data_IF_102413973633
#
_entry.id   IF_102413973633
#
_cell.length_a   1.000
_cell.length_b   1.000
_cell.length_c   1.000
_cell.angle_alpha   90.00
_cell.angle_beta   90.00
_cell.angle_gamma   90.00
#
_symmetry.space_group_name_H-M   'P 1'
#
loop_
_entity.id
_entity.type
_entity.pdbx_description
1 polymer ?
#
# COMPACT_ATOMS: atom_id res chain seq x y z
N UNK A 1 -16.30 0.52 -3.16
CA UNK A 1 -15.82 -0.85 -2.87
C UNK A 1 -15.87 -0.36 -1.32
N UNK A 2 -15.90 -1.80 -0.46
CA UNK A 2 -16.21 -1.74 1.04
C UNK A 2 -15.03 -2.35 1.89
N UNK A 3 -15.00 -2.22 3.09
CA UNK A 3 -14.21 -2.69 3.49
C UNK A 3 -13.83 -4.42 3.81
N UNK A 4 -15.02 -5.01 4.02
CA UNK A 4 -15.89 -6.04 3.87
C UNK A 4 -15.45 -6.80 2.79
N UNK A 5 -15.69 -6.34 1.22
CA UNK A 5 -15.54 -6.33 0.21
C UNK A 5 -13.98 -6.97 -0.20
N UNK A 6 -13.20 -5.80 0.01
CA UNK A 6 -11.52 -6.29 0.02
C UNK A 6 -11.03 -6.99 0.97
N UNK A 7 -11.30 -7.62 1.83
CA UNK A 7 -11.59 -8.77 2.88
C UNK A 7 -11.61 -9.79 2.48
N UNK A 8 -12.84 -10.86 2.02
CA UNK A 8 -12.98 -11.57 1.56
C UNK A 8 -12.67 -11.68 -0.08
N UNK A 9 -12.51 -10.37 -0.62
CA UNK A 9 -11.89 -10.97 -2.10
C UNK A 9 -10.12 -11.45 -1.52
N UNK A 10 -9.40 -10.27 -0.71
CA UNK A 10 -7.90 -10.97 -0.29
C UNK A 10 -8.14 -12.64 0.16
N UNK A 11 -9.24 -12.93 0.91
CA UNK A 11 -9.30 -14.60 2.15
C UNK A 11 -9.39 -15.30 0.26
N UNK A 12 -9.76 -14.84 -0.75
CA UNK A 12 -10.17 -16.01 -2.00
C UNK A 12 -8.91 -16.13 -2.39
N UNK A 13 -8.23 -15.09 -2.40
CA UNK A 13 -6.90 -15.22 -3.24
C UNK A 13 -5.79 -15.82 -2.34
N UNK A 14 -5.56 -15.97 -1.20
CA UNK A 14 -4.87 -17.06 -0.43
C UNK A 14 -5.37 -18.73 -0.64
N UNK A 15 -6.70 -18.96 -0.43
CA UNK A 15 -6.90 -20.16 -1.00
C UNK A 15 -6.66 -20.28 -2.65
N UNK A 16 -7.07 -19.78 -3.25
CA UNK A 16 -6.42 -19.90 -4.69
C UNK A 16 -5.61 -20.26 -5.24
N UNK A 17 -4.30 -19.19 -4.29
CA UNK A 17 -2.73 -19.52 -4.59
C UNK A 17 -2.36 -20.84 -3.52
N UNK A 18 -2.89 -21.47 -2.75
CA UNK A 18 -2.50 -21.99 -1.75
C UNK A 18 -1.51 -21.23 -0.73
N UNK A 19 -1.78 -20.34 -0.30
CA UNK A 19 -0.77 -19.41 0.04
C UNK A 19 -0.48 -19.47 1.64
N UNK A 20 1.04 -20.14 1.92
CA UNK A 20 1.35 -20.48 3.44
C UNK A 20 1.71 -19.44 3.83
N UNK A 21 2.52 -19.76 4.93
CA UNK A 21 2.36 -18.47 6.42
C UNK A 21 4.23 -17.94 5.81
N UNK A 22 4.48 -18.50 4.38
CA UNK A 22 5.68 -18.10 4.34
C UNK A 22 5.93 -17.20 3.48
N UNK A 23 5.79 -15.76 4.40
CA UNK A 23 5.31 -14.48 4.50
C UNK A 23 6.10 -13.17 3.31
N UNK A 24 6.51 -14.21 1.86
CA UNK A 24 6.91 -13.31 0.89
C UNK A 24 5.95 -13.77 -0.23
N UNK A 25 5.95 -15.05 -0.48
CA UNK A 25 5.24 -15.56 -1.78
C UNK A 25 3.45 -14.88 -1.54
N UNK A 26 3.15 -14.86 -0.91
CA UNK A 26 1.79 -14.36 -0.44
C UNK A 26 1.42 -12.70 -0.80
N UNK A 27 2.65 -12.12 -0.02
CA UNK A 27 2.19 -10.56 0.10
C UNK A 27 2.66 -10.21 -1.62
N UNK A 28 3.76 -10.80 -2.45
CA UNK A 28 3.79 -10.45 -4.17
C UNK A 28 2.80 -10.55 -4.66
N UNK A 29 1.72 -11.75 -4.49
CA UNK A 29 0.54 -11.56 -5.57
C UNK A 29 -0.40 -10.45 -4.96
N UNK A 30 -0.86 -10.47 -3.75
CA UNK A 30 -1.65 -9.51 -3.42
C UNK A 30 -1.14 -8.07 -3.61
N UNK A 31 -0.06 -7.42 -3.50
CA UNK A 31 0.21 -6.69 -4.14
C UNK A 31 0.31 -5.98 -5.09
N UNK A 32 0.67 -7.15 -6.22
CA UNK A 32 0.42 -6.92 -7.34
C UNK A 32 -0.68 -7.02 -7.81
N UNK A 33 -1.96 -7.61 -7.42
CA UNK A 33 -3.05 -7.18 -8.18
C UNK A 33 -3.67 -6.03 -7.29
N UNK A 34 -3.14 -5.19 -5.80
CA UNK A 34 -3.57 -4.07 -5.37
C UNK A 34 -2.94 -2.74 -6.61
N UNK A 35 -1.31 -3.08 -6.64
CA UNK A 35 -0.64 -1.94 -8.11
C UNK A 35 -1.91 -2.10 -9.23
N UNK A 36 -1.43 -3.21 -9.93
CA UNK A 36 -2.52 -3.41 -11.32
C UNK A 36 -4.28 -2.91 -10.97
N UNK A 37 -4.88 -3.12 -9.96
CA UNK A 37 -6.20 -1.95 -10.15
C UNK A 37 -5.57 -1.02 -9.72
N UNK A 38 -4.92 -0.26 -8.48
CA UNK A 38 -4.45 0.99 -8.99
C UNK A 38 -4.02 1.87 -9.59
N UNK A 39 -3.07 1.16 -10.97
CA UNK A 39 -2.75 1.48 -11.91
C UNK A 39 -3.64 0.94 -13.39
N UNK A 40 -4.97 1.01 -12.94
CA UNK A 40 -6.31 0.69 -14.02
C UNK A 40 -6.21 2.03 -14.68
N UNK A 41 -6.84 2.08 -16.14
CA UNK A 41 -7.10 3.50 -16.26
C UNK A 41 -8.12 3.53 -15.43
N UNK A 42 -9.51 3.20 -15.17
CA UNK A 42 -10.47 4.11 -14.50
C UNK A 42 -10.05 4.47 -13.30
N UNK A 43 -9.01 4.12 -12.37
CA UNK A 43 -8.38 5.34 -11.39
C UNK A 43 -7.36 5.99 -11.21
N UNK A 44 -6.32 5.25 -11.92
CA UNK A 44 -5.32 6.25 -12.49
C UNK A 44 -4.23 6.37 -11.41
N UNK A 45 -4.12 6.08 -10.14
CA UNK A 45 -3.84 6.31 -9.00
C UNK A 45 -2.40 6.01 -8.89
N UNK A 46 -1.89 5.76 -9.56
CA UNK A 46 -0.59 4.92 -10.15
C UNK A 46 -0.05 4.86 -11.45
N UNK A 47 0.79 5.67 -11.50
CA UNK A 47 1.30 5.58 -12.99
C UNK A 47 1.96 4.01 -13.33
N UNK A 48 1.13 3.52 -14.26
CA UNK A 48 1.74 2.20 -14.99
C UNK A 48 3.28 2.21 -15.70
N UNK A 49 3.57 3.46 -15.77
CA UNK A 49 4.78 3.68 -16.93
C UNK A 49 6.25 3.05 -15.93
N UNK A 50 6.05 2.74 -14.62
CA UNK A 50 6.77 2.09 -14.18
C UNK A 50 7.37 0.92 -14.60
N UNK A 51 8.76 0.82 -15.27
CA UNK A 51 9.33 -0.59 -15.62
C UNK A 51 9.37 -1.40 -14.51
N UNK A 52 9.20 -2.03 -14.32
CA UNK A 52 9.28 -3.23 -13.55
C UNK A 52 10.09 -3.36 -12.47
N UNK A 53 9.35 -2.96 -11.78
CA UNK A 53 9.99 -2.82 -9.84
C UNK A 53 9.94 -4.27 -9.01
N UNK A 54 10.87 -4.50 -8.43
CA UNK A 54 10.72 -5.55 -7.84
C UNK A 54 9.56 -5.93 -6.36
N UNK A 55 8.80 -6.85 -6.33
CA UNK A 55 7.44 -7.23 -5.09
C UNK A 55 7.65 -5.97 -4.39
N UNK A 56 9.30 -5.85 -3.27
CA UNK A 56 8.95 -5.00 -2.44
C UNK A 56 8.96 -2.89 -2.68
N UNK A 57 9.63 -3.13 -3.94
CA UNK A 57 9.52 -1.70 -4.69
C UNK A 57 7.67 -1.15 -4.17
N UNK A 58 7.11 -2.47 -4.81
CA UNK A 58 5.54 -1.79 -5.43
C UNK A 58 4.91 -1.75 -3.38
N UNK A 59 5.47 -2.70 -2.81
CA UNK A 59 4.95 -2.64 -1.65
C UNK A 59 5.18 -1.53 -0.63
N UNK A 60 6.35 -0.82 -1.29
CA UNK A 60 6.83 0.85 -0.81
C UNK A 60 5.95 1.64 -1.34
N UNK A 61 5.60 1.41 -2.49
CA UNK A 61 4.66 2.72 -3.25
C UNK A 61 3.15 2.35 -2.43
N UNK A 62 2.77 1.36 -2.77
CA UNK A 62 1.79 0.52 -1.89
C UNK A 62 1.29 1.12 -0.33
N UNK A 63 2.27 1.20 -0.03
CA UNK A 63 2.36 1.49 1.66
C UNK A 63 2.08 2.90 1.81
N UNK A 64 2.76 3.80 1.29
CA UNK A 64 3.33 5.25 0.94
C UNK A 64 1.59 5.70 0.50
N UNK A 65 1.36 4.94 -0.66
CA UNK A 65 -0.17 5.98 -0.91
C UNK A 65 -1.16 5.50 -0.07
N UNK A 66 -1.49 4.36 0.89
CA UNK A 66 -2.18 4.06 1.61
C UNK A 66 -2.05 5.30 2.80
N UNK A 67 -1.23 5.91 3.60
CA UNK A 67 -1.02 6.50 4.40
C UNK A 67 -0.88 8.03 3.87
N UNK A 68 -0.43 8.59 2.90
CA UNK A 68 -0.89 9.18 2.64
C UNK A 68 -2.23 9.52 1.91
N UNK A 69 -3.02 8.62 1.89
CA UNK A 69 -4.65 8.79 1.72
C UNK A 69 -5.37 8.81 2.90
N UNK A 70 -4.43 8.92 3.92
CA UNK A 70 -5.21 9.10 5.50
C UNK A 70 -5.64 8.10 6.21
N UNK A 71 -5.43 6.74 5.72
CA UNK A 71 -5.43 5.70 6.59
C UNK A 71 -4.89 5.59 7.59
N UNK A 72 -5.92 4.93 8.75
CA UNK A 72 -4.68 4.74 10.18
C UNK A 72 -3.96 2.94 9.77
N UNK A 73 -2.57 3.48 9.89
CA UNK A 73 -1.50 2.68 10.42
C UNK A 73 -1.48 1.21 10.54
N UNK A 74 -2.09 1.20 11.45
CA UNK A 74 -2.73 -0.36 12.30
C UNK A 74 -3.44 -0.68 10.78
N UNK A 75 -3.96 -0.49 10.11
CA UNK A 75 -5.07 -0.91 9.08
C UNK A 75 -4.37 -1.12 7.60
N UNK A 76 -2.77 -0.30 7.41
CA UNK A 76 -1.74 -0.49 6.53
C UNK A 76 -1.18 -1.66 6.97
N UNK A 77 -0.57 -1.64 8.34
CA UNK A 77 -0.02 -3.04 8.88
C UNK A 77 -0.60 -3.94 8.67
N UNK A 78 -2.10 -4.23 8.75
CA UNK A 78 -2.47 -5.54 8.40
C UNK A 78 -2.63 -6.06 7.17
N UNK A 79 -2.82 -4.91 6.15
CA UNK A 79 -3.02 -4.96 4.69
C UNK A 79 -1.49 -5.37 4.51
N UNK A 80 -0.59 -4.77 4.93
CA UNK A 80 0.83 -4.82 5.13
C UNK A 80 1.42 -6.61 5.69
N UNK A 81 0.16 -7.14 6.51
CA UNK A 81 0.81 -8.30 6.77
C UNK A 81 2.26 -7.81 7.93
N UNK A 82 2.53 -6.77 8.21
CA UNK A 82 3.49 -6.63 9.37
C UNK A 82 2.80 -6.83 10.89
N UNK A 83 4.43 -7.37 11.57
CA UNK A 83 4.22 -7.98 13.26
C UNK A 83 3.59 -6.30 13.98
N UNK A 84 4.44 -5.33 13.43
CA UNK A 84 4.44 -4.36 13.79
C UNK A 84 4.38 -3.24 13.59
N UNK A 85 4.01 -1.92 13.91
CA UNK A 85 3.78 -0.35 13.18
C UNK A 85 5.11 0.00 12.76
N UNK A 86 6.15 -0.47 13.65
CA UNK A 86 7.58 0.26 13.61
C UNK A 86 8.06 -0.60 11.83
N UNK A 87 8.01 -1.50 11.21
CA UNK A 87 8.07 -2.14 10.07
C UNK A 87 7.80 -1.64 8.98
N UNK A 88 6.38 -0.92 9.88
CA UNK A 88 5.68 -0.37 8.21
C UNK A 88 6.20 1.06 7.86
N UNK A 89 6.11 1.59 9.07
CA UNK A 89 6.54 2.89 8.98
C UNK A 89 7.85 3.20 8.82
N UNK A 90 9.08 2.74 9.09
CA UNK A 90 10.61 2.90 8.88
C UNK A 90 11.05 2.48 7.89
N UNK A 91 10.50 1.10 7.26
CA UNK A 91 10.85 0.74 5.80
C UNK A 91 9.90 0.73 4.42
N UNK A 92 8.57 0.88 5.12
CA UNK A 92 7.72 0.95 3.62
C UNK A 92 6.89 2.22 3.03
N UNK A 93 7.17 2.89 4.30
CA UNK A 93 6.59 4.48 4.13
C UNK A 93 7.91 5.38 3.68
N UNK A 94 7.86 5.85 2.53
CA UNK A 94 8.60 7.10 1.71
C UNK A 94 7.68 8.47 1.54
N UNK A 95 7.77 9.15 2.09
CA UNK A 95 7.78 10.82 1.36
C UNK A 95 7.77 10.72 0.41
N UNK A 96 6.42 11.04 -0.30
CA UNK A 96 6.06 11.01 -2.06
C UNK A 96 5.96 11.87 -3.08
N UNK A 97 5.75 13.21 -1.90
CA UNK A 97 5.61 14.86 -2.12
C UNK A 97 6.82 15.27 -2.04
N UNK A 98 6.93 16.62 -3.15
CA UNK A 98 8.21 17.43 -3.38
C UNK A 98 8.25 17.98 -1.62
N UNK A 99 9.57 18.61 -1.81
CA UNK A 99 9.72 18.97 0.08
C UNK A 99 8.77 20.59 -0.02
N UNK A 100 8.48 21.18 -1.01
CA UNK A 100 7.09 22.21 -0.91
C UNK A 100 5.85 22.03 -1.11
N UNK A 101 5.82 20.79 -1.18
CA UNK A 101 4.08 20.56 -0.36
C UNK A 101 3.88 20.03 0.58
N UNK A 102 5.44 19.29 0.90
CA UNK A 102 5.45 18.76 2.09
C UNK A 102 5.16 19.98 3.55
N UNK A 103 6.12 21.19 2.83
CA UNK A 103 5.41 22.57 3.67
C UNK A 103 4.60 22.85 3.70
N UNK A 104 3.92 22.59 2.73
CA UNK A 104 2.57 23.72 2.96
C UNK A 104 1.45 22.46 3.81
N UNK A 105 1.14 21.08 3.12
CA UNK A 105 1.28 20.26 4.06
C UNK A 105 1.14 20.37 5.58
N UNK A 106 2.10 20.55 6.41
CA UNK A 106 2.49 20.95 7.27
C UNK A 106 2.16 22.42 7.91
N UNK A 107 2.41 23.13 7.18
CA UNK A 107 1.63 24.55 7.55
C UNK A 107 0.12 24.46 7.32
N UNK A 108 -0.45 23.56 6.92
CA UNK A 108 -2.01 23.49 7.02
C UNK A 108 -2.26 23.15 8.03
N UNK A 109 -1.42 21.81 8.16
CA UNK A 109 -2.14 21.05 9.77
C UNK A 109 -1.91 21.89 10.77
N UNK A 110 -0.96 22.92 10.99
CA UNK A 110 -0.63 23.58 12.17
C UNK A 110 -1.05 24.79 11.65
N UNK A 111 -2.61 25.13 10.99
CA UNK A 111 -3.01 26.38 11.15
C UNK A 111 -4.26 25.91 11.79
N UNK A 112 -4.59 26.08 12.99
CA UNK A 112 -6.04 26.39 13.63
C UNK A 112 -6.35 27.43 13.46
#
# INVERSE_FOLDING_TARGET
>A
MTKRYLKDWAYSKIIDYQLTSKAFGSMALILREIFDLASDEEFNIIDRNIKYRSVHKIRKTVCSTLIDSGININTVREIMVHSDEETTLRNYTFDTNEASDTDKAVIKALSI
#
